data_IF_649336827091
#
_entry.id   IF_649336827091
#
_cell.length_a   1.000
_cell.length_b   1.000
_cell.length_c   1.000
_cell.angle_alpha   90.00
_cell.angle_beta   90.00
_cell.angle_gamma   90.00
#
_symmetry.space_group_name_H-M   'P 1'
#
loop_
_entity.id
_entity.type
_entity.pdbx_description
1 polymer ?
#
# COMPACT_ATOMS: atom_id res chain seq x y z
N UNK A 1 -19.36 -21.66 -17.82
CA UNK A 1 -19.42 -20.23 -17.72
C UNK A 1 -17.68 -20.01 -18.32
N UNK A 2 -17.41 -18.97 -18.82
CA UNK A 2 -15.86 -18.69 -19.07
C UNK A 2 -15.21 -18.08 -17.94
N UNK A 3 -13.78 -18.61 -17.99
CA UNK A 3 -13.03 -18.04 -17.01
C UNK A 3 -12.96 -16.50 -16.78
N UNK A 4 -13.44 -15.78 -15.19
CA UNK A 4 -13.68 -13.68 -15.22
C UNK A 4 -11.85 -13.49 -15.73
N UNK A 5 -12.37 -12.43 -16.34
CA UNK A 5 -10.93 -11.46 -16.76
C UNK A 5 -11.29 -10.04 -16.30
N UNK A 6 -12.14 -9.73 -15.37
CA UNK A 6 -12.87 -8.31 -15.31
C UNK A 6 -13.50 -8.65 -14.01
N UNK A 7 -12.82 -8.34 -12.93
CA UNK A 7 -13.14 -7.44 -11.80
C UNK A 7 -13.27 -6.22 -11.65
N UNK A 8 -14.68 -5.66 -10.96
CA UNK A 8 -14.70 -4.40 -10.95
C UNK A 8 -16.02 -4.22 -9.63
N UNK A 9 -15.51 -3.38 -8.54
CA UNK A 9 -16.68 -3.16 -7.17
C UNK A 9 -15.89 -1.84 -6.73
N UNK A 10 -16.31 -1.02 -6.14
CA UNK A 10 -16.57 0.09 -4.64
C UNK A 10 -15.78 -0.28 -3.68
N UNK A 11 -16.35 -1.54 -3.68
CA UNK A 11 -16.09 -2.10 -2.21
C UNK A 11 -14.74 -3.24 -2.52
N UNK A 12 -13.48 -2.28 -2.39
CA UNK A 12 -11.85 -3.01 -2.59
C UNK A 12 -12.18 -4.34 -1.40
N UNK A 13 -12.98 -4.81 -0.47
CA UNK A 13 -12.83 -5.69 0.56
C UNK A 13 -13.74 -6.83 -0.23
N UNK A 14 -14.78 -6.28 -0.51
CA UNK A 14 -15.68 -7.24 -1.68
C UNK A 14 -14.67 -7.69 -3.17
N UNK A 15 -14.11 -6.94 -3.36
CA UNK A 15 -13.42 -7.28 -4.80
C UNK A 15 -12.13 -7.81 -4.54
N UNK A 16 -11.43 -7.72 -3.25
CA UNK A 16 -10.48 -9.26 -2.33
C UNK A 16 -11.27 -10.54 -2.63
N UNK A 17 -11.73 -10.63 -1.95
CA UNK A 17 -12.93 -11.94 -2.14
C UNK A 17 -13.29 -12.27 -3.28
N UNK A 18 -14.13 -11.28 -4.10
CA UNK A 18 -14.05 -12.16 -5.70
C UNK A 18 -13.45 -12.58 -6.20
N UNK A 19 -12.21 -11.94 -6.31
CA UNK A 19 -10.71 -12.08 -7.14
C UNK A 19 -10.42 -13.70 -6.35
N UNK A 20 -10.03 -13.69 -5.34
CA UNK A 20 -9.89 -14.41 -4.07
C UNK A 20 -10.61 -16.15 -4.93
N UNK A 21 -11.96 -16.08 -4.42
CA UNK A 21 -12.53 -17.36 -4.79
C UNK A 21 -12.45 -17.89 -6.18
N UNK A 22 -12.48 -16.45 -7.20
CA UNK A 22 -12.01 -16.71 -8.51
C UNK A 22 -11.04 -17.53 -9.00
N UNK A 23 -9.84 -17.57 -8.28
CA UNK A 23 -8.06 -18.19 -8.28
C UNK A 23 -8.66 -19.16 -7.70
N UNK A 24 -9.55 -19.40 -6.80
CA UNK A 24 -9.35 -20.92 -6.12
C UNK A 24 -9.87 -21.68 -7.28
N UNK A 25 -11.34 -21.27 -7.44
CA UNK A 25 -12.27 -21.58 -9.01
C UNK A 25 -11.66 -22.03 -9.98
N UNK A 26 -11.11 -21.27 -10.58
CA UNK A 26 -10.88 -21.01 -12.19
C UNK A 26 -9.76 -21.11 -12.35
N UNK A 27 -8.24 -20.71 -11.32
CA UNK A 27 -6.97 -20.23 -11.35
C UNK A 27 -6.32 -21.87 -11.79
N UNK A 28 -5.62 -21.63 -13.11
CA UNK A 28 -5.22 -22.88 -13.66
C UNK A 28 -3.45 -22.97 -12.74
N UNK A 29 -3.39 -23.81 -12.03
CA UNK A 29 -1.96 -24.56 -11.82
C UNK A 29 -0.82 -24.21 -12.48
N UNK A 30 0.14 -23.65 -11.96
CA UNK A 30 1.13 -23.34 -12.64
C UNK A 30 2.74 -23.07 -11.24
N UNK A 31 3.73 -23.66 -11.58
CA UNK A 31 4.61 -23.32 -10.81
C UNK A 31 6.04 -22.81 -11.09
N UNK A 32 6.22 -20.94 -11.14
CA UNK A 32 7.05 -20.86 -11.36
C UNK A 32 7.95 -20.81 -10.00
N UNK A 33 9.40 -21.15 -10.66
CA UNK A 33 10.57 -21.03 -9.88
C UNK A 33 9.90 -22.18 -8.52
N UNK A 34 9.55 -23.74 -8.88
CA UNK A 34 9.00 -24.72 -7.97
C UNK A 34 7.96 -24.12 -7.33
N UNK A 35 7.40 -22.99 -6.96
CA UNK A 35 6.13 -22.78 -6.28
C UNK A 35 4.54 -22.55 -6.91
N UNK A 36 4.07 -23.76 -6.29
CA UNK A 36 2.41 -23.91 -6.68
C UNK A 36 1.56 -22.16 -6.51
N UNK A 37 1.21 -21.90 -8.01
CA UNK A 37 0.11 -21.02 -7.98
C UNK A 37 -1.29 -21.44 -8.43
N UNK A 38 -2.26 -20.60 -8.03
CA UNK A 38 -3.56 -20.55 -8.94
C UNK A 38 -3.04 -19.58 -9.45
N UNK A 39 -3.55 -19.05 -10.84
CA UNK A 39 -3.29 -18.15 -11.81
C UNK A 39 -4.42 -18.19 -12.67
N UNK A 40 -5.11 -16.78 -13.06
CA UNK A 40 -5.61 -16.39 -13.88
C UNK A 40 -5.01 -15.09 -14.91
N UNK A 41 -5.16 -15.28 -16.12
CA UNK A 41 -4.46 -14.39 -17.02
C UNK A 41 -4.60 -14.04 -18.22
N UNK A 42 -5.15 -13.22 -18.74
CA UNK A 42 -4.81 -11.78 -18.38
C UNK A 42 -5.83 -11.51 -17.72
N UNK A 43 -5.80 -10.91 -16.32
CA UNK A 43 -7.19 -9.93 -15.41
C UNK A 43 -7.04 -8.66 -15.72
N UNK A 44 -7.71 -8.08 -15.68
CA UNK A 44 -8.49 -6.55 -15.13
C UNK A 44 -8.89 -6.53 -14.31
N UNK A 45 -8.46 -5.60 -12.81
CA UNK A 45 -9.19 -5.32 -11.65
C UNK A 45 -9.38 -4.05 -11.32
N UNK A 46 -10.43 -3.11 -11.43
CA UNK A 46 -10.91 -2.27 -11.17
C UNK A 46 -11.06 -1.63 -10.04
N UNK A 47 -11.27 -0.74 -9.41
CA UNK A 47 -11.42 -0.20 -8.20
C UNK A 47 -11.65 1.02 -8.72
N UNK A 48 -13.77 1.08 -8.62
CA UNK A 48 -14.42 2.29 -8.83
C UNK A 48 -14.09 3.56 -7.33
N UNK A 49 -14.06 2.70 -6.17
CA UNK A 49 -13.93 4.37 -5.40
C UNK A 49 -11.98 3.58 -4.68
N UNK A 50 -10.85 4.15 -5.47
CA UNK A 50 -9.80 3.97 -5.26
C UNK A 50 -8.92 4.80 -4.16
N UNK A 51 -10.13 5.83 -3.14
CA UNK A 51 -10.32 5.73 -1.77
C UNK A 51 -10.30 5.12 -0.96
N UNK A 52 -10.78 4.19 -0.79
CA UNK A 52 -11.13 2.74 -0.12
C UNK A 52 -10.10 2.00 0.10
N UNK A 53 -8.67 2.69 0.38
CA UNK A 53 -7.70 1.54 0.48
C UNK A 53 -7.31 0.25 1.35
N UNK A 54 -7.81 0.61 2.56
CA UNK A 54 -8.01 -0.34 3.74
C UNK A 54 -9.17 -1.70 3.29
N UNK A 55 -8.56 -2.55 3.59
CA UNK A 55 -8.86 -3.95 3.44
C UNK A 55 -9.43 -4.75 4.50
N UNK A 56 -10.74 -5.06 4.67
CA UNK A 56 -11.15 -5.95 5.79
C UNK A 56 -11.93 -6.92 5.56
N UNK A 57 -10.98 -8.26 4.97
CA UNK A 57 -11.44 -9.48 4.73
C UNK A 57 -11.09 -10.28 6.48
N UNK A 58 -12.25 -10.61 6.80
CA UNK A 58 -11.77 -11.87 7.97
C UNK A 58 -10.60 -12.94 7.50
N UNK A 59 -10.09 -13.14 9.06
CA UNK A 59 -8.75 -13.98 8.70
C UNK A 59 -7.37 -13.53 7.95
N UNK A 60 -7.99 -12.35 7.55
CA UNK A 60 -6.66 -11.66 6.93
C UNK A 60 -6.74 -10.56 7.52
N UNK A 61 -4.97 -10.35 8.22
CA UNK A 61 -4.56 -8.95 8.56
C UNK A 61 -4.06 -8.64 7.93
N UNK A 62 -3.92 -7.37 7.23
CA UNK A 62 -2.86 -6.65 6.53
C UNK A 62 -2.00 -6.05 7.56
N UNK A 63 -0.71 -5.27 6.75
CA UNK A 63 0.01 -4.14 7.62
C UNK A 63 0.31 -3.08 6.93
N UNK A 64 -1.04 -2.27 7.82
CA UNK A 64 -1.80 -1.01 8.03
C UNK A 64 -0.32 -0.20 7.69
N UNK A 65 0.77 -0.19 8.75
CA UNK A 65 2.20 0.72 9.12
C UNK A 65 2.44 0.53 7.57
N UNK A 66 2.91 -0.75 7.26
CA UNK A 66 3.82 -0.97 5.49
C UNK A 66 2.65 0.05 4.79
N UNK A 67 1.90 -0.10 4.49
CA UNK A 67 0.91 0.56 3.30
C UNK A 67 0.54 1.69 3.18
N UNK A 68 1.23 2.22 4.33
CA UNK A 68 0.92 3.78 4.55
C UNK A 68 2.11 4.24 4.40
N UNK A 69 3.01 3.69 4.79
CA UNK A 69 4.67 3.91 4.84
C UNK A 69 5.39 4.11 3.12
N UNK A 70 5.02 3.05 2.96
CA UNK A 70 5.92 2.20 0.96
C UNK A 70 5.09 3.79 0.21
N UNK A 71 3.75 4.09 0.28
CA UNK A 71 4.14 5.24 -0.67
C UNK A 71 4.49 6.29 -0.13
N UNK A 72 4.82 6.62 0.66
CA UNK A 72 5.41 7.98 1.56
C UNK A 72 6.98 7.81 0.77
N UNK A 73 7.40 6.59 0.52
CA UNK A 73 8.59 6.26 0.00
C UNK A 73 8.81 6.43 -0.95
N UNK A 74 7.91 6.06 -2.03
CA UNK A 74 7.79 5.64 -3.38
C UNK A 74 7.35 7.60 -3.78
N UNK A 75 6.82 8.12 -3.05
CA UNK A 75 6.84 9.38 -3.50
C UNK A 75 7.97 10.54 -3.44
N UNK A 76 8.56 10.05 -2.53
CA UNK A 76 10.33 10.78 -2.20
C UNK A 76 10.80 10.26 -3.18
N UNK A 77 10.99 9.17 -3.95
CA UNK A 77 12.22 8.96 -4.50
C UNK A 77 12.93 7.72 -4.44
N UNK A 78 12.43 7.34 -2.89
CA UNK A 78 13.68 6.41 -2.12
C UNK A 78 14.14 4.97 -2.48
N UNK A 79 15.11 4.35 -2.82
CA UNK A 79 15.52 3.63 -2.90
C UNK A 79 15.91 2.03 -2.39
N UNK A 80 16.47 3.00 -0.67
CA UNK A 80 16.71 2.15 0.50
C UNK A 80 16.08 1.08 1.03
N UNK A 81 16.60 0.25 1.67
CA UNK A 81 15.69 -0.87 2.18
C UNK A 81 15.64 -0.39 3.58
N UNK A 82 16.86 -0.20 4.43
CA UNK A 82 16.49 0.42 5.80
C UNK A 82 15.19 0.95 6.15
N UNK A 83 15.08 2.02 5.48
CA UNK A 83 13.97 3.22 6.09
C UNK A 83 12.48 1.90 5.74
N UNK A 84 12.38 1.42 5.14
CA UNK A 84 11.14 0.49 5.23
C UNK A 84 11.19 -0.72 6.04
N UNK A 85 11.98 -1.21 6.13
CA UNK A 85 12.65 -2.62 7.56
C UNK A 85 11.47 -2.21 8.73
N UNK A 86 11.23 -1.17 9.52
CA UNK A 86 10.69 -1.21 10.70
C UNK A 86 9.59 -1.43 10.19
N UNK A 87 8.29 -0.76 9.15
CA UNK A 87 7.18 -0.80 8.49
C UNK A 87 7.05 -2.66 8.19
N UNK A 88 7.99 -3.12 7.78
CA UNK A 88 7.79 -4.93 7.00
C UNK A 88 9.56 -5.02 7.26
N UNK A 89 9.70 -5.80 8.15
CA UNK A 89 11.14 -6.69 8.23
C UNK A 89 11.94 -7.66 6.80
N UNK A 90 10.63 -8.10 6.62
CA UNK A 90 10.23 -8.83 5.59
C UNK A 90 10.64 -8.21 4.37
N UNK A 91 10.81 -6.94 3.79
CA UNK A 91 11.12 -6.54 2.67
C UNK A 91 12.58 -6.51 2.28
N UNK A 92 13.12 -6.53 3.17
CA UNK A 92 14.79 -6.48 3.06
C UNK A 92 15.23 -8.02 2.29
N UNK A 93 14.27 -8.77 2.24
CA UNK A 93 14.64 -10.24 1.87
C UNK A 93 14.84 -10.16 -0.32
N UNK A 94 13.73 -9.01 -0.58
CA UNK A 94 14.06 -8.98 -1.96
C UNK A 94 15.24 -8.37 -2.33
N UNK A 95 16.10 -7.41 -1.27
CA UNK A 95 17.48 -6.85 -1.65
C UNK A 95 18.45 -7.72 -1.95
N UNK A 96 19.46 -7.80 -2.90
CA UNK A 96 20.26 -8.16 -3.63
C UNK A 96 21.39 -8.20 -2.43
N UNK A 97 21.65 -6.93 -1.97
CA UNK A 97 22.79 -6.00 -1.31
C UNK A 97 22.23 -5.66 0.09
N UNK A 98 21.21 -5.77 0.65
CA UNK A 98 20.45 -5.48 2.19
C UNK A 98 20.35 -3.80 2.24
N UNK A 99 20.85 -3.14 1.21
CA UNK A 99 21.04 -1.50 1.67
C UNK A 99 19.76 -1.10 0.78
N UNK A 100 20.00 -1.41 -0.94
CA UNK A 100 19.27 -1.06 -1.88
C UNK A 100 18.13 -2.19 -2.85
N UNK A 101 16.95 -1.37 -3.12
CA UNK A 101 16.45 -2.02 -4.14
C UNK A 101 16.57 -2.29 -5.84
N UNK A 102 17.08 -3.22 -5.97
CA UNK A 102 17.05 -2.82 -8.01
C UNK A 102 16.35 -2.43 -8.93
N UNK A 103 15.17 -2.54 -8.34
CA UNK A 103 14.12 -2.22 -8.83
C UNK A 103 12.92 -1.11 -8.13
N UNK A 104 13.58 -0.13 -7.60
CA UNK A 104 12.74 0.91 -6.29
C UNK A 104 11.61 1.96 -7.31
N UNK A 105 10.69 1.72 -6.95
CA UNK A 105 9.54 2.52 -7.81
C UNK A 105 9.81 3.82 -7.73
N UNK A 106 9.96 4.30 -5.97
CA UNK A 106 10.28 5.39 -6.09
C UNK A 106 10.95 6.45 -6.81
N UNK A 107 12.79 5.65 -6.58
CA UNK A 107 13.68 5.99 -7.60
C UNK A 107 13.63 6.08 -9.17
N UNK A 108 12.66 4.82 -9.71
CA UNK A 108 12.13 5.37 -11.20
C UNK A 108 11.34 6.00 -11.86
N UNK A 109 10.58 6.40 -10.60
CA UNK A 109 9.05 7.66 -10.70
C UNK A 109 9.54 8.96 -10.74
N UNK A 110 10.31 9.26 -9.57
CA UNK A 110 10.75 10.32 -9.22
C UNK A 110 12.18 11.27 -9.96
N UNK A 111 13.27 9.98 -10.14
CA UNK A 111 14.81 9.78 -10.47
C UNK A 111 15.34 9.45 -11.63
N UNK A 112 14.22 9.20 -12.25
CA UNK A 112 14.74 8.22 -13.45
C UNK A 112 15.84 8.82 -14.63
N UNK A 113 16.96 7.67 -14.74
CA UNK A 113 18.27 7.64 -15.11
C UNK A 113 18.88 8.29 -14.10
N UNK A 114 18.67 8.59 -13.19
CA UNK A 114 19.71 8.43 -11.52
C UNK A 114 20.70 7.58 -11.90
N UNK A 115 22.15 8.25 -11.91
CA UNK A 115 23.21 6.65 -11.71
C UNK A 115 23.09 5.63 -10.67
N UNK A 116 22.51 4.61 -10.48
CA UNK A 116 23.12 3.25 -10.01
C UNK A 116 24.92 3.62 -10.36
N UNK A 117 25.85 2.72 -9.61
CA UNK A 117 27.14 2.38 -9.41
C UNK A 117 27.59 2.56 -11.02
N UNK A 118 27.21 1.80 -12.09
CA UNK A 118 26.97 1.41 -13.50
C UNK A 118 27.61 3.05 -14.17
N UNK A 119 27.56 4.06 -13.83
CA UNK A 119 28.19 5.07 -14.29
C UNK A 119 27.72 5.94 -15.69
N UNK A 120 26.33 6.02 -15.96
CA UNK A 120 25.57 6.92 -16.70
C UNK A 120 25.09 8.27 -16.36
N UNK A 121 25.51 9.53 -16.32
CA UNK A 121 25.15 10.56 -15.99
C UNK A 121 24.23 10.46 -17.03
N UNK A 122 22.38 10.87 -16.45
CA UNK A 122 21.56 11.99 -17.47
C UNK A 122 21.16 12.74 -15.93
N UNK A 123 20.78 13.27 -16.39
CA UNK A 123 19.66 14.50 -15.23
C UNK A 123 18.52 13.79 -15.26
N UNK A 124 18.41 13.16 -14.26
CA UNK A 124 17.23 12.59 -13.41
C UNK A 124 15.25 13.18 -13.92
N UNK A 125 15.24 12.21 -14.60
CA UNK A 125 13.64 12.42 -14.71
C UNK A 125 12.66 12.30 -13.42
N UNK A 126 11.86 13.08 -13.38
CA UNK A 126 10.74 13.35 -12.34
C UNK A 126 9.81 13.07 -13.11
N UNK A 127 9.02 11.44 -13.79
CA UNK A 127 8.09 11.23 -14.17
C UNK A 127 6.85 11.69 -13.71
N UNK A 128 6.49 11.69 -12.53
CA UNK A 128 5.65 12.16 -11.86
C UNK A 128 5.38 13.90 -11.96
N UNK A 129 6.19 13.81 -11.79
CA UNK A 129 5.92 15.84 -12.08
C UNK A 129 5.79 15.69 -13.80
N UNK A 130 6.71 15.45 -14.77
CA UNK A 130 6.43 15.45 -15.57
C UNK A 130 4.86 14.87 -16.14
N UNK A 131 3.97 13.47 -15.28
CA UNK A 131 3.00 13.75 -15.95
C UNK A 131 1.71 14.71 -15.74
N UNK A 132 2.24 15.49 -14.42
CA UNK A 132 1.13 16.41 -14.00
C UNK A 132 1.22 17.63 -14.71
N UNK A 133 2.55 18.03 -15.54
CA UNK A 133 2.34 18.74 -16.36
C UNK A 133 2.03 19.03 -17.88
N UNK A 134 1.89 17.61 -18.27
CA UNK A 134 1.18 17.40 -19.50
C UNK A 134 -0.19 16.82 -19.17
N UNK A 135 -0.43 16.57 -17.66
CA UNK A 135 -2.31 16.55 -17.92
C UNK A 135 -2.76 18.20 -17.67
N UNK A 136 -2.09 19.20 -16.74
CA UNK A 136 -1.89 20.50 -16.63
C UNK A 136 -2.22 21.62 -17.90
N UNK A 137 -1.23 20.71 -18.83
CA UNK A 137 -1.54 21.46 -20.39
C UNK A 137 -2.44 20.89 -21.12
N UNK A 138 -2.24 19.52 -21.24
CA UNK A 138 -3.94 19.77 -22.11
C UNK A 138 -4.30 17.87 -20.94
N UNK A 139 -5.66 18.30 -20.50
CA UNK A 139 -6.23 17.51 -19.98
C UNK A 139 -6.90 16.43 -20.14
N UNK A 140 -6.67 16.20 -21.71
CA UNK A 140 -7.49 15.49 -22.51
C UNK A 140 -6.41 14.34 -23.20
N UNK A 141 -5.24 14.61 -22.77
CA UNK A 141 -3.57 14.35 -22.93
C UNK A 141 -4.07 12.78 -23.02
N UNK A 142 -3.25 11.94 -23.55
CA UNK A 142 -2.96 10.34 -24.03
C UNK A 142 -1.90 9.72 -23.40
N UNK A 143 -0.46 11.04 -23.32
CA UNK A 143 0.92 11.03 -23.04
C UNK A 143 1.05 11.17 -21.43
N UNK A 144 0.33 10.73 -20.44
CA UNK A 144 0.57 11.23 -19.08
C UNK A 144 0.84 9.25 -18.52
N UNK A 145 2.09 9.12 -18.94
CA UNK A 145 2.78 7.79 -18.74
C UNK A 145 3.88 7.97 -17.89
N UNK A 146 3.89 6.64 -17.21
CA UNK A 146 4.97 7.33 -16.37
C UNK A 146 5.61 5.73 -16.01
N UNK A 147 6.65 5.34 -16.11
CA UNK A 147 7.58 3.88 -16.56
C UNK A 147 8.27 3.21 -15.60
N UNK A 148 8.01 2.16 -14.86
CA UNK A 148 8.70 1.16 -13.82
C UNK A 148 9.68 0.47 -13.89
N UNK A 149 8.72 -0.43 -14.92
CA UNK A 149 9.94 -1.59 -16.17
C UNK A 149 11.06 -1.32 -16.95
N UNK A 150 12.48 -1.78 -16.33
CA UNK A 150 13.44 -1.10 -16.71
C UNK A 150 14.18 -2.22 -17.72
N UNK A 151 14.38 -2.41 -18.99
CA UNK A 151 14.73 -3.43 -19.41
C UNK A 151 16.39 -3.14 -19.15
N UNK A 152 16.87 -2.15 -18.68
CA UNK A 152 18.73 -2.31 -19.36
C UNK A 152 19.00 -2.97 -17.30
N UNK A 153 17.98 -2.83 -16.16
CA UNK A 153 18.41 -3.42 -15.55
C UNK A 153 17.21 -4.63 -14.71
N UNK A 154 16.08 -4.97 -15.59
CA UNK A 154 15.24 -5.84 -14.93
C UNK A 154 15.77 -6.89 -16.43
N UNK A 155 16.83 -7.39 -16.74
CA UNK A 155 17.06 -7.69 -17.92
C UNK A 155 17.49 -9.23 -17.32
N UNK A 156 17.86 -10.27 -17.94
CA UNK A 156 17.96 -11.79 -18.33
C UNK A 156 19.80 -11.97 -17.53
N UNK A 157 20.59 -11.22 -17.60
CA UNK A 157 22.36 -11.35 -17.10
C UNK A 157 21.34 -10.79 -15.08
N UNK A 158 20.68 -10.15 -15.24
CA UNK A 158 20.55 -9.69 -13.34
C UNK A 158 20.10 -10.77 -13.08
N UNK A 159 19.08 -11.66 -13.83
CA UNK A 159 17.98 -12.56 -13.45
C UNK A 159 19.35 -13.84 -12.96
N UNK A 160 20.30 -14.12 -13.88
CA UNK A 160 20.88 -15.62 -14.05
C UNK A 160 22.03 -14.91 -13.36
N UNK A 161 22.37 -13.81 -12.95
CA UNK A 161 23.54 -13.71 -11.46
C UNK A 161 22.50 -13.83 -10.08
N UNK A 162 21.30 -14.06 -10.23
CA UNK A 162 20.50 -14.33 -8.82
C UNK A 162 20.18 -13.24 -8.49
N UNK A 163 19.95 -12.13 -9.08
CA UNK A 163 19.31 -11.16 -8.75
C UNK A 163 17.48 -11.58 -8.26
N UNK A 164 16.93 -10.88 -7.43
CA UNK A 164 15.76 -11.10 -6.65
C UNK A 164 14.94 -9.97 -6.71
N UNK A 165 15.04 -8.69 -7.97
CA UNK A 165 14.37 -8.19 -7.64
C UNK A 165 14.14 -7.46 -8.68
N UNK A 166 13.18 -7.64 -9.35
CA UNK A 166 12.53 -7.38 -11.00
C UNK A 166 11.47 -6.49 -11.31
N UNK A 167 11.06 -5.65 -11.48
CA UNK A 167 9.67 -5.22 -11.37
C UNK A 167 8.33 -5.54 -11.53
N UNK A 168 7.63 -5.84 -10.46
CA UNK A 168 6.61 -6.52 -10.96
C UNK A 168 5.53 -5.47 -11.56
N UNK A 169 5.13 -4.08 -11.44
CA UNK A 169 4.61 -2.94 -11.95
C UNK A 169 5.42 -2.40 -13.41
N UNK A 170 5.10 -2.35 -13.94
CA UNK A 170 5.30 -2.11 -15.68
C UNK A 170 5.66 -0.51 -15.44
N UNK A 171 4.25 0.12 -15.71
CA UNK A 171 3.90 1.61 -15.86
C UNK A 171 2.76 1.81 -15.27
N UNK A 172 2.66 3.31 -14.92
CA UNK A 172 1.08 4.42 -14.88
C UNK A 172 0.63 4.82 -16.20
N UNK A 173 -0.34 4.92 -16.45
CA UNK A 173 -0.85 5.61 -17.25
C UNK A 173 -2.19 6.73 -16.69
N UNK A 174 -2.26 7.85 -16.72
CA UNK A 174 -3.13 8.72 -16.37
C UNK A 174 -3.71 9.73 -17.04
N UNK A 175 -4.87 9.30 -16.65
CA UNK A 175 -5.83 10.41 -17.84
C UNK A 175 -6.86 11.08 -16.78
N UNK A 176 -7.51 12.14 -17.28
CA UNK A 176 -8.41 13.34 -16.95
C UNK A 176 -9.92 12.98 -17.80
N UNK A 177 -10.61 12.64 -17.50
CA UNK A 177 -12.08 11.78 -18.35
C UNK A 177 -13.32 12.05 -16.94
N UNK A 178 -14.22 12.50 -17.79
CA UNK A 178 -14.95 13.09 -17.05
C UNK A 178 -15.12 14.08 -15.88
N UNK A 179 -13.77 14.87 -15.87
CA UNK A 179 -13.49 15.48 -14.86
C UNK A 179 -12.64 14.93 -13.47
N UNK A 180 -12.55 13.72 -13.57
CA UNK A 180 -11.82 13.27 -12.71
C UNK A 180 -10.58 12.66 -13.48
N UNK A 181 -9.53 12.48 -12.13
CA UNK A 181 -8.36 11.36 -12.69
C UNK A 181 -8.28 10.05 -12.21
N UNK A 182 -8.67 9.27 -13.30
CA UNK A 182 -8.38 7.96 -13.88
C UNK A 182 -6.94 7.41 -13.96
N UNK A 183 -6.47 5.96 -13.67
CA UNK A 183 -5.03 5.57 -13.22
C UNK A 183 -5.32 4.57 -14.62
N UNK A 184 -4.38 3.44 -15.08
CA UNK A 184 -4.11 2.02 -15.44
C UNK A 184 -2.53 2.00 -14.68
N UNK A 185 -2.60 0.84 -13.75
CA UNK A 185 -1.03 0.14 -14.15
C UNK A 185 -1.08 -1.05 -14.75
N UNK A 186 -0.01 -1.46 -15.33
CA UNK A 186 0.11 -2.78 -16.19
C UNK A 186 1.03 -3.63 -15.21
N UNK A 187 0.62 -4.95 -14.67
CA UNK A 187 1.82 -5.69 -14.08
C UNK A 187 1.77 -7.03 -15.04
N UNK A 188 3.34 -7.11 -14.88
CA UNK A 188 3.63 -8.55 -15.48
C UNK A 188 2.91 -10.10 -14.62
N UNK A 189 3.31 -9.56 -13.41
CA UNK A 189 2.74 -10.64 -12.04
C UNK A 189 2.13 -9.96 -11.11
N UNK A 190 1.07 -10.39 -10.28
CA UNK A 190 0.69 -9.95 -9.37
C UNK A 190 0.30 -10.56 -8.65
N UNK A 191 0.62 -10.92 -6.90
CA UNK A 191 -0.05 -12.19 -5.84
C UNK A 191 -1.14 -10.91 -5.74
N UNK A 192 -2.08 -11.47 -5.15
CA UNK A 192 -3.40 -11.07 -4.70
C UNK A 192 -3.61 -10.91 -3.41
N UNK A 193 -2.32 -11.89 -2.54
CA UNK A 193 -2.44 -11.22 -1.26
C UNK A 193 -1.34 -10.56 -0.90
N UNK A 194 -0.73 -10.50 -1.19
CA UNK A 194 0.76 -9.24 -1.34
C UNK A 194 0.74 -8.04 -2.21
N UNK A 195 0.51 -8.57 -3.33
CA UNK A 195 0.70 -7.34 -4.63
C UNK A 195 -0.35 -6.53 -4.41
N UNK A 196 -1.73 -7.16 -5.51
CA UNK A 196 -2.90 -6.02 -5.17
C UNK A 196 -3.26 -5.76 -4.19
N UNK A 197 -3.79 -6.22 -3.38
CA UNK A 197 -4.07 -5.47 -2.36
C UNK A 197 -3.42 -5.40 -0.69
N UNK A 198 -2.24 -6.05 -0.64
CA UNK A 198 -1.01 -5.63 0.44
C UNK A 198 -0.13 -4.85 0.36
N UNK A 199 0.15 -4.30 -1.16
CA UNK A 199 0.73 -3.11 -1.88
C UNK A 199 0.30 -1.95 -2.50
N UNK A 200 0.09 -2.89 -3.66
CA UNK A 200 -0.10 -1.83 -5.11
C UNK A 200 -1.61 -1.10 -4.30
N UNK A 201 -2.74 -1.55 -3.98
CA UNK A 201 -3.93 -0.64 -4.14
C UNK A 201 -3.16 0.85 -3.61
N UNK A 202 -2.85 0.44 -2.17
CA UNK A 202 -2.48 1.64 -1.57
C UNK A 202 -1.10 2.35 -2.34
N UNK A 203 -0.66 2.08 -2.76
CA UNK A 203 1.25 2.69 -3.57
C UNK A 203 0.35 3.42 -4.81
N UNK A 204 -0.50 2.90 -5.41
CA UNK A 204 -0.79 3.57 -6.12
C UNK A 204 -2.01 4.24 -6.47
N UNK A 205 -3.37 3.72 -5.64
CA UNK A 205 -4.27 4.95 -5.66
C UNK A 205 -3.56 6.18 -4.38
N UNK A 206 -2.64 5.88 -3.85
CA UNK A 206 -2.07 6.88 -2.85
C UNK A 206 -1.66 7.75 -3.91
N UNK A 207 -0.78 7.32 -5.44
CA UNK A 207 -0.03 8.40 -6.09
C UNK A 207 -1.28 8.81 -6.80
N UNK A 208 -2.34 8.44 -7.40
CA UNK A 208 -3.48 8.64 -8.06
C UNK A 208 -4.25 10.06 -7.33
N UNK A 209 -4.12 9.99 -5.57
CA UNK A 209 -4.67 11.01 -5.00
C UNK A 209 -4.03 12.17 -5.20
N UNK A 210 -2.48 11.34 -4.62
CA UNK A 210 -2.05 13.35 -4.81
C UNK A 210 -1.67 14.04 -6.34
N UNK A 211 -1.37 13.07 -7.22
CA UNK A 211 -1.59 13.87 -8.37
C UNK A 211 -2.87 14.35 -8.95
N UNK A 212 -4.20 13.79 -8.22
CA UNK A 212 -5.56 14.07 -8.55
C UNK A 212 -5.70 15.81 -7.59
N UNK A 213 -4.72 15.53 -6.49
CA UNK A 213 -4.36 17.09 -6.15
C UNK A 213 -4.09 18.41 -6.33
N UNK A 214 -2.77 17.61 -7.05
CA UNK A 214 -1.96 18.61 -7.76
C UNK A 214 -2.60 19.08 -8.93
N UNK A 215 -3.75 19.02 -9.38
CA UNK A 215 -4.34 18.80 -10.93
C UNK A 215 -5.54 19.73 -10.41
N UNK A 216 -6.00 19.84 -9.22
CA UNK A 216 -7.37 20.01 -8.45
C UNK A 216 -8.21 19.39 -9.21
N UNK A 217 -8.08 18.35 -9.26
CA UNK A 217 -9.51 17.22 -9.61
C UNK A 217 -9.84 16.03 -8.87
N UNK A 218 -11.33 15.59 -9.02
CA UNK A 218 -11.35 14.79 -7.99
C UNK A 218 -10.63 13.64 -8.65
N UNK A 219 -10.30 12.44 -8.05
CA UNK A 219 -10.06 10.75 -8.02
C UNK A 219 -11.57 10.19 -8.43
N UNK A 220 -10.81 9.22 -9.96
CA UNK A 220 -11.67 8.42 -10.64
C UNK A 220 -11.26 7.69 -10.42
N UNK A 221 -11.39 6.76 -11.47
CA UNK A 221 -11.15 4.97 -10.76
C UNK A 221 -9.80 4.64 -11.37
N UNK A 222 -9.47 3.36 -10.64
CA UNK A 222 -7.98 3.16 -10.56
C UNK A 222 -8.07 1.45 -11.18
N UNK A 223 -7.39 1.34 -12.73
CA UNK A 223 -7.79 -0.37 -13.18
C UNK A 223 -5.90 -0.75 -12.85
N UNK A 224 -6.24 -2.00 -12.28
CA UNK A 224 -4.82 -2.78 -12.42
C UNK A 224 -4.98 -3.62 -13.75
N UNK A 225 -3.64 -3.98 -14.27
CA UNK A 225 -3.88 -4.71 -15.41
C UNK A 225 -2.88 -5.45 -15.12
N UNK A 226 -3.22 -6.91 -14.83
CA UNK A 226 -2.40 -8.18 -14.43
C UNK A 226 -2.19 -8.61 -15.55
N UNK A 227 -1.09 -9.37 -16.07
CA UNK A 227 -1.10 -10.64 -17.16
C UNK A 227 -1.06 -11.90 -16.42
N UNK A 228 -0.38 -11.37 -15.34
CA UNK A 228 -0.42 -13.13 -13.82
C UNK A 228 -0.98 -12.59 -12.86
N UNK A 229 -2.88 -12.88 -12.84
CA UNK A 229 -2.80 -12.25 -11.25
C UNK A 229 -3.00 -14.02 -10.59
N UNK A 230 -2.51 -13.53 -9.39
CA UNK A 230 -2.28 -15.78 -9.03
C UNK A 230 -2.46 -15.29 -7.07
N UNK A 231 -2.56 -16.47 -6.60
CA UNK A 231 -2.36 -16.75 -5.23
C UNK A 231 -1.21 -18.08 -5.15
N UNK A 232 -0.41 -17.70 -4.19
CA UNK A 232 0.32 -19.14 -3.59
C UNK A 232 -0.45 -20.20 -2.56
N UNK A 233 0.19 -21.35 -3.21
CA UNK A 233 -0.82 -22.33 -2.68
C UNK A 233 -0.27 -23.17 -1.61
N UNK A 234 1.24 -23.08 -1.58
CA UNK A 234 1.69 -23.72 -0.37
C UNK A 234 2.43 -22.21 0.38
N UNK A 235 3.29 -22.98 1.78
CA UNK A 235 3.75 -21.98 2.67
C UNK A 235 2.99 -20.65 2.90
N UNK A 236 3.46 -19.72 2.31
CA UNK A 236 2.49 -18.28 2.90
C UNK A 236 1.20 -18.57 1.69
N UNK A 237 1.49 -18.69 1.38
CA UNK A 237 -0.28 -19.00 0.11
C UNK A 237 -1.42 -20.00 1.25
N UNK A 238 -0.70 -20.98 1.62
CA UNK A 238 -1.73 -21.49 2.68
C UNK A 238 -1.74 -20.99 3.88
N UNK A 239 -1.29 -19.95 4.74
CA UNK A 239 -0.78 -19.02 5.61
C UNK A 239 -2.20 -18.14 5.67
N UNK A 240 -2.25 -17.66 4.30
CA UNK A 240 -3.30 -16.22 3.96
C UNK A 240 -4.56 -17.03 3.85
N UNK A 241 -4.85 -18.15 2.68
CA UNK A 241 -5.88 -18.88 2.26
C UNK A 241 -6.78 -19.55 3.15
N UNK A 242 -5.62 -20.17 3.74
CA UNK A 242 -6.91 -21.40 4.81
C UNK A 242 -8.03 -20.34 6.05
N UNK A 243 -6.82 -19.46 6.67
CA UNK A 243 -7.37 -18.71 7.41
C UNK A 243 -9.07 -17.77 6.82
N UNK A 244 -8.70 -17.63 5.75
CA UNK A 244 -9.67 -16.31 5.33
C UNK A 244 -11.14 -17.61 4.61
N UNK A 245 -10.93 -18.62 4.44
CA UNK A 245 -11.53 -19.63 3.81
C UNK A 245 -12.61 -20.53 5.22
N UNK A 246 -11.72 -20.42 6.30
CA UNK A 246 -12.14 -20.64 7.60
C UNK A 246 -13.22 -19.66 8.39
N UNK A 247 -12.94 -18.31 8.30
CA UNK A 247 -13.37 -16.97 8.80
C UNK A 247 -14.62 -17.46 7.98
N UNK A 248 -14.85 -17.35 6.87
CA UNK A 248 -16.05 -17.14 6.22
C UNK A 248 -17.14 -18.26 5.85
N UNK A 249 -16.46 -19.96 6.57
CA UNK A 249 -16.90 -20.72 6.69
C UNK A 249 -17.10 -21.99 4.91
N UNK A 250 -16.34 -21.80 4.30
CA UNK A 250 -16.03 -21.70 2.83
C UNK A 250 -15.26 -22.77 2.78
N UNK A 251 -16.38 -24.29 2.86
CA UNK A 251 -15.73 -25.83 2.82
C UNK A 251 -14.78 -26.05 1.52
N UNK A 252 -16.18 -25.58 0.54
CA UNK A 252 -15.56 -26.08 -0.76
C UNK A 252 -15.83 -24.88 -1.61
N UNK A 253 -14.92 -24.19 -2.59
CA UNK A 253 -15.56 -23.20 -2.99
C UNK A 253 -15.87 -23.51 -4.41
N UNK A 254 -16.25 -24.97 -5.35
CA UNK A 254 -17.21 -25.29 -6.38
C UNK A 254 -18.44 -25.83 -5.96
N UNK A 255 -18.79 -25.57 -4.53
CA UNK A 255 -20.23 -25.86 -4.17
C UNK A 255 -20.91 -24.95 -3.69
N UNK A 256 -20.24 -23.57 -3.49
CA UNK A 256 -20.44 -22.25 -2.60
C UNK A 256 -19.95 -21.26 -3.90
N UNK A 257 -21.56 -21.06 -4.04
CA UNK A 257 -21.45 -20.11 -5.73
C UNK A 257 -21.60 -18.84 -5.30
N UNK A 258 -21.66 -17.98 -4.32
CA UNK A 258 -21.79 -16.89 -4.56
C UNK A 258 -20.95 -16.12 -3.34
N UNK A 259 -19.85 -15.26 -3.34
CA UNK A 259 -18.75 -14.54 -2.61
C UNK A 259 -19.72 -14.19 -1.69
N UNK A 260 -19.17 -14.49 -0.25
CA UNK A 260 -19.82 -13.46 0.53
C UNK A 260 -19.51 -12.54 1.07
N UNK A 261 -20.80 -10.96 1.42
CA UNK A 261 -20.54 -10.06 1.47
C UNK A 261 -19.64 -9.54 2.40
N UNK A 262 -18.97 -8.85 2.38
CA UNK A 262 -17.23 -8.05 3.01
C UNK A 262 -18.01 -6.31 3.63
N UNK A 263 -17.69 -6.93 4.78
CA UNK A 263 -18.19 -5.32 5.17
C UNK A 263 -17.05 -4.45 5.05
N UNK A 264 -17.33 -3.21 4.71
CA UNK A 264 -16.46 -1.94 5.12
C UNK A 264 -16.98 -1.31 5.67
N UNK A 265 -15.46 -0.63 6.43
CA UNK A 265 -15.48 0.33 7.51
C UNK A 265 -14.72 1.58 7.04
N UNK A 266 -16.26 2.38 6.52
CA UNK A 266 -15.60 4.15 6.00
C UNK A 266 -16.66 5.02 7.04
N UNK A 267 -15.47 6.39 7.07
CA UNK A 267 -16.17 7.38 7.62
C UNK A 267 -16.45 8.37 6.93
N UNK A 268 -17.30 9.42 7.99
CA UNK A 268 -18.00 10.25 6.90
C UNK A 268 -16.76 11.43 6.71
N UNK A 269 -15.67 11.50 7.36
CA UNK A 269 -14.76 12.69 7.21
C UNK A 269 -13.27 11.53 7.05
N UNK A 270 -13.44 10.82 6.02
CA UNK A 270 -11.76 10.12 6.00
C UNK A 270 -10.95 10.95 5.44
N UNK A 271 -9.51 10.80 6.05
CA UNK A 271 -8.51 11.94 5.89
C UNK A 271 -8.07 11.56 4.16
N UNK A 272 -7.91 12.74 3.43
CA UNK A 272 -7.39 12.77 2.38
C UNK A 272 -6.61 13.56 1.71
N UNK A 273 -6.04 13.64 0.85
CA UNK A 273 -4.94 14.54 0.35
C UNK A 273 -5.44 15.52 -0.36
N UNK A 274 -5.18 17.08 0.38
CA UNK A 274 -5.49 18.22 -0.38
C UNK A 274 -4.55 19.11 -0.09
N UNK A 275 -3.51 18.69 -0.39
CA UNK A 275 -2.06 19.22 -0.77
C UNK A 275 -1.82 20.01 -2.38
N UNK A 276 -1.36 20.86 -2.97
CA UNK A 276 -1.20 21.12 -4.13
C UNK A 276 0.38 20.69 -4.05
N UNK A 277 0.99 20.82 -5.28
CA UNK A 277 2.14 20.47 -5.52
C UNK A 277 3.47 20.64 -5.04
N UNK A 278 3.52 22.10 -4.68
CA UNK A 278 4.55 23.21 -4.13
C UNK A 278 4.28 22.87 -2.14
N UNK A 279 2.72 22.64 -1.86
CA UNK A 279 2.88 22.12 -0.37
C UNK A 279 3.16 20.96 -0.24
N UNK A 280 2.71 19.95 -1.21
CA UNK A 280 3.49 18.45 -1.03
C UNK A 280 4.45 18.46 -0.80
N UNK A 281 5.46 18.87 -1.83
CA UNK A 281 7.17 18.84 -1.33
C UNK A 281 7.51 19.52 -0.43
N UNK A 282 6.81 20.74 0.01
CA UNK A 282 7.40 21.41 1.19
C UNK A 282 7.04 20.48 2.56
N UNK A 283 5.90 19.59 2.66
CA UNK A 283 5.49 18.71 3.64
C UNK A 283 6.09 17.28 3.90
N UNK A 284 6.63 16.97 2.83
CA UNK A 284 7.58 15.75 2.17
C UNK A 284 8.93 16.14 3.14
N UNK A 285 9.13 17.20 2.60
CA UNK A 285 10.67 17.49 2.55
C UNK A 285 11.33 17.71 4.58
N UNK A 286 9.99 18.63 5.14
CA UNK A 286 9.79 18.96 6.54
C UNK A 286 9.87 17.78 7.19
N UNK A 287 8.95 16.76 6.54
CA UNK A 287 9.18 15.38 7.50
C UNK A 287 10.29 14.88 7.31
N UNK A 288 10.81 14.98 5.94
CA UNK A 288 12.08 13.67 5.88
C UNK A 288 13.09 14.31 6.70
N UNK A 289 13.56 15.71 6.83
CA UNK A 289 14.63 16.56 7.21
C UNK A 289 14.15 16.76 8.86
N UNK A 290 13.08 16.64 9.41
CA UNK A 290 12.88 17.17 10.61
C UNK A 290 12.14 16.27 11.72
N UNK A 291 11.57 15.24 11.06
CA UNK A 291 10.40 14.17 12.07
C UNK A 291 11.27 12.94 11.45
N UNK A 292 11.64 12.99 10.82
CA UNK A 292 11.86 11.72 10.26
C UNK A 292 13.56 11.28 10.83
N UNK A 293 14.21 11.81 10.43
CA UNK A 293 15.42 11.54 11.54
C UNK A 293 15.40 11.23 12.72
N UNK A 294 14.53 11.96 13.83
CA UNK A 294 14.72 11.87 15.48
C UNK A 294 13.86 10.80 15.40
N UNK A 295 12.76 10.40 14.71
CA UNK A 295 11.89 8.89 14.89
C UNK A 295 12.81 7.49 14.44
N UNK A 296 13.63 7.92 13.95
CA UNK A 296 14.74 7.07 13.36
C UNK A 296 16.20 6.46 14.28
N UNK A 297 16.36 7.51 15.16
CA UNK A 297 17.75 7.88 16.46
C UNK A 297 17.32 6.59 17.07
N UNK A 298 18.05 5.80 17.92
CA UNK A 298 17.78 5.54 19.19
C UNK A 298 17.83 6.76 20.44
N UNK A 299 16.87 6.05 21.07
CA UNK A 299 16.48 7.50 21.91
C UNK A 299 17.48 7.17 22.94
N UNK A 300 17.53 8.76 22.75
CA UNK A 300 18.71 9.36 24.59
C UNK A 300 17.88 8.80 25.69
N UNK A 301 18.80 9.11 26.92
CA UNK A 301 17.62 8.76 27.83
C UNK A 301 16.21 9.59 28.09
N UNK A 302 16.28 10.38 27.56
CA UNK A 302 14.61 11.44 28.11
C UNK A 302 13.85 11.04 26.55
N UNK A 303 13.50 9.65 27.03
CA UNK A 303 12.84 9.41 25.30
C UNK A 303 11.48 10.05 25.47
N UNK A 304 10.78 10.26 26.61
CA UNK A 304 9.09 10.67 26.15
C UNK A 304 8.65 11.93 25.67
N UNK A 305 10.21 13.35 26.36
CA UNK A 305 9.75 14.06 26.03
C UNK A 305 10.05 14.67 24.47
N UNK A 306 10.93 13.83 23.64
CA UNK A 306 11.27 14.09 22.42
C UNK A 306 9.88 13.47 21.18
N UNK A 307 9.73 12.66 21.46
CA UNK A 307 8.55 12.19 21.55
C UNK A 307 7.50 12.51 21.41
N UNK A 308 7.05 13.33 22.24
CA UNK A 308 5.87 14.03 22.08
C UNK A 308 5.94 15.12 21.16
N UNK A 309 7.36 15.72 21.39
CA UNK A 309 7.63 17.09 20.78
C UNK A 309 7.62 16.36 18.94
N UNK A 310 7.63 15.27 18.74
CA UNK A 310 8.04 14.48 17.13
C UNK A 310 6.13 14.73 16.89
N UNK A 311 5.34 14.37 17.82
CA UNK A 311 3.91 13.98 17.50
C UNK A 311 3.34 15.47 17.48
N UNK A 312 3.68 16.23 18.53
CA UNK A 312 3.03 17.54 18.10
C UNK A 312 3.62 18.43 16.63
N UNK A 313 4.66 17.75 16.25
CA UNK A 313 5.27 18.65 14.59
C UNK A 313 4.70 17.73 13.66
N UNK A 314 3.79 16.55 14.03
CA UNK A 314 3.21 15.68 13.15
C UNK A 314 1.81 16.27 12.98
N UNK A 315 1.48 16.89 14.09
CA UNK A 315 -0.35 16.97 14.01
C UNK A 315 -0.05 18.56 13.60
N UNK A 316 0.64 19.71 13.47
CA UNK A 316 0.65 20.50 12.73
C UNK A 316 0.69 20.56 11.19
N UNK A 317 0.66 19.28 10.88
CA UNK A 317 0.61 19.12 9.52
C UNK A 317 -0.76 19.63 8.82
N UNK A 318 -0.60 20.40 7.60
CA UNK A 318 -1.66 20.63 7.23
C UNK A 318 -2.79 19.52 6.17
N UNK A 319 -2.25 18.89 5.92
CA UNK A 319 -2.54 17.85 4.93
C UNK A 319 -2.92 16.52 5.83
N UNK A 320 -4.62 16.32 5.78
CA UNK A 320 -4.73 15.53 6.82
C UNK A 320 -5.07 13.98 6.11
N UNK A 321 -4.41 13.52 5.36
CA UNK A 321 -3.89 12.27 4.94
C UNK A 321 -2.20 12.10 5.26
N UNK A 322 -1.81 12.98 5.15
CA UNK A 322 -0.11 13.06 5.51
C UNK A 322 -0.01 13.57 6.88
N UNK A 323 -0.84 13.99 7.59
CA UNK A 323 -0.95 13.64 8.86
C UNK A 323 -1.18 12.74 9.51
N UNK A 324 -2.33 11.97 9.06
CA UNK A 324 -2.62 10.73 9.95
C UNK A 324 -1.93 9.39 9.09
N UNK A 325 -1.25 9.75 8.27
CA UNK A 325 0.19 8.51 7.51
C UNK A 325 1.55 8.80 8.32
N UNK A 326 1.88 9.92 8.86
CA UNK A 326 2.82 10.25 9.41
C UNK A 326 2.79 9.51 11.31
N UNK A 327 1.36 10.21 11.67
CA UNK A 327 1.15 9.38 13.30
C UNK A 327 1.12 8.23 13.21
N UNK A 328 0.65 6.81 11.76
CA UNK A 328 0.53 5.97 11.86
C UNK A 328 2.01 5.23 12.18
N UNK A 329 3.13 6.11 11.06
CA UNK A 329 4.34 5.55 10.60
C UNK A 329 5.01 6.25 12.37
N UNK A 330 4.67 7.20 13.03
CA UNK A 330 4.94 7.60 14.38
C UNK A 330 4.49 6.04 15.56
N UNK A 331 3.38 5.75 15.80
CA UNK A 331 2.80 4.94 16.42
C UNK A 331 3.80 3.05 16.14
N UNK A 332 4.01 3.07 15.01
CA UNK A 332 5.03 2.03 14.26
C UNK A 332 6.42 2.00 15.29
N UNK A 333 7.04 3.16 14.97
CA UNK A 333 8.25 3.22 15.31
C UNK A 333 8.15 3.16 16.77
N UNK A 334 7.32 3.72 17.42
CA UNK A 334 6.96 3.71 18.71
C UNK A 334 6.59 2.07 19.57
N UNK A 335 5.71 1.23 18.33
CA UNK A 335 5.74 0.22 19.15
C UNK A 335 6.71 -0.57 18.90
N UNK A 336 7.69 -0.32 18.20
CA UNK A 336 9.19 -1.32 17.53
C UNK A 336 9.99 -0.94 19.19
N UNK A 337 9.99 0.03 19.24
CA UNK A 337 10.68 0.72 21.12
C UNK A 337 10.36 0.15 22.07
N UNK A 338 8.83 -0.17 21.74
CA UNK A 338 8.26 -0.51 23.28
C UNK A 338 7.83 0.71 23.93
N UNK A 339 7.81 1.45 23.66
CA UNK A 339 7.32 3.02 24.17
C UNK A 339 5.59 3.14 23.66
N UNK A 340 5.09 2.48 25.52
CA UNK A 340 3.93 2.29 25.10
C UNK A 340 3.00 3.81 25.10
N UNK A 341 3.51 5.10 25.93
CA UNK A 341 2.60 5.98 26.20
C UNK A 341 2.39 6.37 24.48
N UNK A 342 3.32 6.44 23.80
CA UNK A 342 3.44 7.09 22.62
C UNK A 342 3.05 6.13 21.54
N UNK A 343 2.44 4.71 21.67
CA UNK A 343 1.53 4.16 21.06
C UNK A 343 0.00 4.80 21.40
N UNK A 344 0.08 4.51 22.59
CA UNK A 344 -1.31 5.10 22.68
C UNK A 344 -1.62 6.42 22.33
N UNK A 345 -0.77 7.77 23.12
CA UNK A 345 -0.52 8.94 22.29
C UNK A 345 -1.55 9.18 20.74
N UNK A 346 -0.36 8.62 19.94
CA UNK A 346 -0.25 8.59 18.58
C UNK A 346 -1.42 8.01 18.16
N UNK A 347 -2.10 6.59 18.64
CA UNK A 347 -3.54 6.32 18.05
C UNK A 347 -4.18 6.88 18.84
N UNK A 348 -4.66 7.75 20.05
CA UNK A 348 -5.40 8.55 19.92
C UNK A 348 -5.40 9.93 19.00
N UNK A 349 -4.26 10.64 18.95
CA UNK A 349 -4.72 11.04 17.85
C UNK A 349 -4.72 11.04 16.55
N UNK A 350 -4.83 9.95 16.05
CA UNK A 350 -5.11 9.36 14.78
C UNK A 350 -6.29 9.81 14.49
N UNK A 351 -6.94 10.32 13.49
CA UNK A 351 -8.68 10.79 12.90
C UNK A 351 -9.31 9.38 12.79
N UNK A 352 -10.46 9.53 13.08
CA UNK A 352 -10.95 8.27 13.16
C UNK A 352 -11.24 8.17 11.54
N UNK A 353 -11.02 6.62 10.96
CA UNK A 353 -10.83 6.53 9.64
C UNK A 353 -10.51 4.75 9.92
N UNK A 354 -11.08 4.37 8.13
CA UNK A 354 -10.74 3.14 7.87
C UNK A 354 -9.12 2.58 8.20
N UNK A 355 -8.51 3.50 8.46
CA UNK A 355 -6.83 3.03 8.77
C UNK A 355 -6.57 3.35 9.89
N UNK A 356 -7.28 4.12 11.13
CA UNK A 356 -6.75 3.85 12.30
C UNK A 356 -7.53 2.14 12.54
N UNK A 357 -8.82 2.18 12.57
CA UNK A 357 -9.28 0.61 12.36
C UNK A 357 -8.61 -0.46 12.46
N UNK A 358 -7.56 -0.36 10.96
CA UNK A 358 -6.74 -1.00 10.63
C UNK A 358 -5.22 -1.17 11.68
N UNK A 359 -5.28 0.07 11.91
CA UNK A 359 -3.50 0.20 12.67
C UNK A 359 -4.27 -0.75 13.93
N UNK A 360 -5.49 -0.22 14.74
CA UNK A 360 -5.97 -1.13 16.13
C UNK A 360 -5.84 -2.52 15.85
N UNK A 361 -6.81 -3.34 14.87
CA UNK A 361 -6.54 -4.20 14.64
C UNK A 361 -5.22 -4.95 14.58
N UNK A 362 -4.24 -4.32 13.58
CA UNK A 362 -3.00 -4.71 13.87
C UNK A 362 -1.98 -4.96 15.13
N UNK A 363 -2.34 -3.53 15.91
CA UNK A 363 -1.74 -3.63 17.21
C UNK A 363 -2.66 -4.51 18.47
N UNK A 364 -3.88 -5.00 18.50
CA UNK A 364 -4.66 -5.36 18.80
C UNK A 364 -4.44 -7.20 19.53
N UNK A 365 -3.47 -7.94 19.32
CA UNK A 365 -2.97 -9.29 19.92
C UNK A 365 -1.72 -8.63 20.46
N UNK A 366 -1.26 -7.26 20.36
CA UNK A 366 0.04 -6.81 21.40
C UNK A 366 -0.41 -6.43 22.58
N UNK A 367 -1.67 -5.83 22.43
CA UNK A 367 -2.10 -4.87 23.90
C UNK A 367 -3.81 -4.98 24.00
N UNK A 368 -4.21 -6.06 24.27
CA UNK A 368 -5.37 -6.69 24.00
C UNK A 368 -5.63 -6.60 25.65
N UNK A 369 -4.71 -6.68 26.66
CA UNK A 369 -4.77 -6.86 27.82
C UNK A 369 -4.49 -5.52 28.65
N UNK A 370 -4.28 -4.38 27.79
CA UNK A 370 -3.75 -3.18 28.03
C UNK A 370 -5.56 -2.27 28.27
N UNK A 371 -5.16 -1.80 29.50
CA UNK A 371 -7.22 -1.26 29.63
C UNK A 371 -7.23 0.09 28.87
N UNK A 372 -6.16 0.71 29.02
CA UNK A 372 -6.19 2.12 27.75
C UNK A 372 -6.32 1.93 26.27
N UNK A 373 -5.70 0.93 25.83
CA UNK A 373 -5.51 0.23 24.38
C UNK A 373 -7.10 0.01 24.05
N UNK A 374 -7.80 -0.38 25.16
CA UNK A 374 -9.32 -1.13 24.83
C UNK A 374 -10.21 0.18 25.00
N UNK A 375 -9.32 1.33 25.65
CA UNK A 375 -10.53 2.99 25.36
C UNK A 375 -10.53 3.16 24.47
N UNK A 376 -9.25 3.51 23.35
CA UNK A 376 -9.00 3.63 22.19
C UNK A 376 -10.25 3.23 21.35
N UNK A 377 -11.22 2.32 21.56
CA UNK A 377 -12.05 1.91 20.27
C UNK A 377 -13.21 1.96 21.19
N UNK A 378 -13.59 2.26 22.71
CA UNK A 378 -14.91 1.75 23.35
C UNK A 378 -15.99 2.45 22.47
N UNK A 379 -15.62 3.65 21.83
CA UNK A 379 -16.78 4.72 21.38
C UNK A 379 -17.19 3.91 20.08
N UNK A 380 -16.27 3.23 19.44
CA UNK A 380 -16.73 2.55 18.08
C UNK A 380 -18.08 1.80 17.67
N UNK A 381 -18.25 1.47 16.67
CA UNK A 381 -19.49 0.52 16.81
C UNK A 381 -19.00 -1.22 17.21
N UNK A 382 -20.49 -1.86 17.44
CA UNK A 382 -19.82 -3.45 17.78
C UNK A 382 -19.94 -3.76 16.46
N UNK A 383 -19.57 -3.77 15.05
CA UNK A 383 -18.90 -4.19 14.31
C UNK A 383 -17.67 -3.79 14.03
N UNK A 384 -16.84 -2.41 14.55
CA UNK A 384 -15.83 -2.40 14.65
C UNK A 384 -15.40 -3.48 16.14
N UNK A 385 -15.24 -3.24 16.85
CA UNK A 385 -15.04 -3.76 18.03
C UNK A 385 -15.06 -5.57 17.44
N UNK A 386 -15.97 -5.95 17.19
CA UNK A 386 -15.60 -7.21 16.33
C UNK A 386 -14.79 -7.95 15.28
N UNK A 387 -14.84 -6.70 14.76
CA UNK A 387 -13.56 -7.14 13.65
C UNK A 387 -12.05 -6.98 14.26
N UNK A 388 -11.62 -5.65 15.19
CA UNK A 388 -10.58 -5.51 15.93
C UNK A 388 -10.53 -6.68 17.01
N UNK A 389 -11.19 -7.33 17.57
CA UNK A 389 -11.25 -8.78 18.49
C UNK A 389 -11.10 -9.70 18.15
N UNK A 390 -11.19 -9.73 16.51
CA UNK A 390 -11.00 -10.81 15.66
C UNK A 390 -12.36 -12.03 16.07
N UNK A 391 -13.24 -11.28 16.60
CA UNK A 391 -14.29 -12.22 17.14
C UNK A 391 -14.72 -12.85 15.39
N UNK A 392 -15.08 -14.21 15.78
CA UNK A 392 -15.23 -15.28 15.01
C UNK A 392 -14.48 -15.88 13.89
N UNK A 393 -13.18 -15.35 13.88
CA UNK A 393 -11.93 -16.14 13.24
C UNK A 393 -11.41 -17.47 13.73
#
# INVERSE_FOLDING_TARGET
MGRPIYFYNENSSQLYMDAFLSLLEYGKEVGPRGKLTKELHPVTVGFANPLSRATFVKGRTMNPFFQLAEPIWITEGRSDVEWLKPYNASIAQFSDDGVYFNAPYGERLRHWGKNDARGFIFNPIDQLYDCYLKLKEDPQTRQAVAFIGNPQFDNSEYTHSGGKDIACNLNIKFKIREGKLDITVDNRSNDLHWGLFGANLSQFGFIQEVMASWLDVPVGEYFQQADSLHIYMNDYGAKCNDPILKAYGIGNVHEDKESPDVQEFLFEHEPRISSTYEEFQSTMRFFFERIDPVMNHEPTWEVSEEWMLVLDNILVCPDDYLRMAFTAMFVKQAHNRGIMDAVLDGMEAMADSSWKVSCMRWLYPKYKDNEEFHELYSSTSQDIKDYIERKGE
#
